data_IF_699560935446
#
_entry.id   IF_699560935446
#
_cell.length_a   1.000
_cell.length_b   1.000
_cell.length_c   1.000
_cell.angle_alpha   90.00
_cell.angle_beta   90.00
_cell.angle_gamma   90.00
#
_symmetry.space_group_name_H-M   'P 1'
#
loop_
_entity.id
_entity.type
_entity.pdbx_description
1 polymer ?
#
# COMPACT_ATOMS: atom_id res chain seq x y z
N UNK A 1 4.46 -15.89 -0.98
CA UNK A 1 4.59 -15.07 -1.79
C UNK A 1 3.81 -13.69 -1.65
N UNK A 2 4.44 -12.50 -2.23
CA UNK A 2 3.86 -11.55 -2.00
C UNK A 2 2.90 -11.32 -3.08
N UNK A 3 1.87 -10.71 -2.29
CA UNK A 3 0.62 -10.44 -3.65
C UNK A 3 0.62 -8.89 -4.34
N UNK A 4 1.60 -8.11 -4.16
CA UNK A 4 2.00 -7.21 -4.65
C UNK A 4 3.49 -6.34 -5.41
N UNK A 5 3.69 -5.85 -5.59
CA UNK A 5 5.02 -5.79 -6.33
C UNK A 5 6.06 -4.56 -5.87
N UNK A 6 7.12 -4.04 -6.47
CA UNK A 6 7.97 -2.96 -6.02
C UNK A 6 7.31 -1.67 -6.81
N UNK A 7 6.48 -1.69 -7.92
CA UNK A 7 5.79 -0.74 -8.07
C UNK A 7 4.13 0.18 -7.77
N UNK A 8 3.77 -1.76 -6.90
CA UNK A 8 2.32 -0.99 -6.01
C UNK A 8 3.12 -0.43 -4.45
N UNK A 9 4.36 -0.92 -4.31
CA UNK A 9 4.89 -0.20 -2.99
C UNK A 9 5.07 1.75 -3.13
N UNK A 10 5.53 1.63 -4.52
CA UNK A 10 6.22 2.94 -4.49
C UNK A 10 5.03 4.25 -4.87
N UNK A 11 3.63 3.20 -5.76
CA UNK A 11 2.62 3.92 -5.59
C UNK A 11 1.87 4.31 -4.47
N UNK A 12 2.09 3.24 -3.77
CA UNK A 12 1.35 4.12 -2.28
C UNK A 12 2.41 5.15 -1.59
N UNK A 13 3.93 4.94 -1.55
CA UNK A 13 4.67 6.07 -1.32
C UNK A 13 4.42 7.42 -1.87
N UNK A 14 4.33 7.39 -3.43
CA UNK A 14 3.44 8.44 -4.15
C UNK A 14 2.59 8.97 -3.66
N UNK A 15 1.62 8.32 -3.14
CA UNK A 15 -0.05 9.22 -3.15
C UNK A 15 0.50 9.44 -1.55
N UNK A 16 0.58 8.65 -0.69
CA UNK A 16 0.59 8.56 0.80
C UNK A 16 1.60 9.50 1.24
N UNK A 17 2.58 9.74 0.79
CA UNK A 17 4.08 10.22 1.65
C UNK A 17 4.58 8.85 2.77
N UNK A 18 4.57 7.94 2.83
CA UNK A 18 4.71 7.16 3.55
C UNK A 18 6.22 6.32 3.32
N UNK A 19 6.81 5.79 4.50
CA UNK A 19 8.26 5.17 4.21
C UNK A 19 7.46 3.83 3.61
N UNK A 20 8.73 2.90 3.49
CA UNK A 20 8.63 2.18 2.56
C UNK A 20 7.99 0.77 3.53
N UNK A 21 8.64 0.83 4.52
CA UNK A 21 8.36 0.08 5.47
C UNK A 21 6.81 -0.35 5.70
N UNK A 22 5.86 1.07 5.76
CA UNK A 22 4.83 0.82 6.12
C UNK A 22 3.74 1.00 4.56
N UNK A 23 4.62 1.13 3.71
CA UNK A 23 3.85 0.70 2.29
C UNK A 23 3.66 -0.71 1.99
N UNK A 24 4.57 -1.66 2.91
CA UNK A 24 4.59 -3.06 2.81
C UNK A 24 3.53 -3.06 4.00
N UNK A 25 3.51 -2.99 4.72
CA UNK A 25 2.74 -2.96 6.16
C UNK A 25 1.38 -2.87 5.34
N UNK A 26 1.19 -1.57 4.76
CA UNK A 26 -0.71 -1.64 4.51
C UNK A 26 -0.73 -2.74 3.14
N UNK A 27 -0.06 -2.97 2.45
CA UNK A 27 0.05 -3.81 1.41
C UNK A 27 -0.25 -5.38 1.74
N UNK A 28 0.14 -5.76 2.87
CA UNK A 28 0.49 -6.64 3.58
C UNK A 28 -0.94 -6.97 4.13
N UNK A 29 -1.51 -5.99 4.69
CA UNK A 29 -2.57 -5.75 5.58
C UNK A 29 -4.11 -6.15 4.30
N UNK A 30 -3.98 -5.31 3.13
CA UNK A 30 -4.80 -5.70 2.16
C UNK A 30 -4.92 -6.67 1.21
N UNK A 31 -4.16 -7.25 1.78
CA UNK A 31 -3.74 -8.64 0.92
C UNK A 31 -3.07 -7.72 -0.57
N UNK A 32 -2.09 -6.92 -0.89
CA UNK A 32 -1.76 -6.44 -1.95
C UNK A 32 -3.09 -5.89 -2.98
N UNK A 33 -3.77 -5.05 -2.32
CA UNK A 33 -5.03 -4.43 -3.00
C UNK A 33 -4.52 -2.86 -2.77
N UNK A 34 -3.82 -2.28 -3.94
CA UNK A 34 -3.69 -1.57 -3.86
C UNK A 34 -4.43 -0.27 -3.50
N UNK A 35 -5.78 -0.51 -4.19
CA UNK A 35 -6.93 0.72 -4.20
C UNK A 35 -7.44 0.45 -2.81
N UNK A 36 -7.77 -0.56 -2.06
CA UNK A 36 -7.88 -0.49 -0.52
C UNK A 36 -6.77 0.40 0.70
N UNK A 37 -5.75 -0.29 0.21
CA UNK A 37 -4.92 0.88 0.87
C UNK A 37 -4.18 2.25 0.51
N UNK A 38 -5.16 2.83 -0.22
CA UNK A 38 -4.90 4.03 -0.64
C UNK A 38 -6.14 5.20 -0.48
N UNK A 39 -7.00 4.10 0.19
CA UNK A 39 -8.57 4.13 0.14
C UNK A 39 -9.00 4.46 1.10
N UNK A 40 -9.00 5.46 2.12
CA UNK A 40 -9.36 5.86 3.63
C UNK A 40 -10.31 5.85 3.72
N UNK A 41 -11.05 4.84 5.33
CA UNK A 41 -12.44 4.83 5.01
C UNK A 41 -13.06 6.14 5.23
N UNK A 42 -13.84 6.56 5.11
CA UNK A 42 -15.17 7.62 4.72
C UNK A 42 -15.36 7.53 7.08
N UNK A 43 -15.18 8.23 7.22
CA UNK A 43 -15.29 8.49 8.70
C UNK A 43 -16.74 8.97 8.85
#
# INVERSE_FOLDING_TARGET
MASYTIEDIELIRRKSGISYQEAVSLLDYHNGNVARALCKPAA
#
